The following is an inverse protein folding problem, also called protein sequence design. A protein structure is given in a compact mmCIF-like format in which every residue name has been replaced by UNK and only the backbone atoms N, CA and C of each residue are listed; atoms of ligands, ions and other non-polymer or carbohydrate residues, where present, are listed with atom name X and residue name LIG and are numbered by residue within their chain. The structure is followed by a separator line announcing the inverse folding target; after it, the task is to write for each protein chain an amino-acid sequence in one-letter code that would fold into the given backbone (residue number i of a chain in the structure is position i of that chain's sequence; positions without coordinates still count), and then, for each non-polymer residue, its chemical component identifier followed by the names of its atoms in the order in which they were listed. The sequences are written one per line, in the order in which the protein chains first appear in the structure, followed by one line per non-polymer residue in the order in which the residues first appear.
data_IF_561693815568
#
_entry.id   IF_561693815568
#
_cell.length_a   1.000
_cell.length_b   1.000
_cell.length_c   1.000
_cell.angle_alpha   90.00
_cell.angle_beta   90.00
_cell.angle_gamma   90.00
#
_symmetry.space_group_name_H-M   'P 1'
#
loop_
_entity.id
_entity.type
_entity.pdbx_description
1 polymer ?
#
# COMPACT_ATOMS: atom_id res chain seq x y z
N UNK A 1 13.64 14.70 21.02
CA UNK A 1 13.54 13.66 20.68
C UNK A 1 14.01 12.91 19.49
N UNK A 2 14.61 12.11 19.22
CA UNK A 2 15.12 11.54 18.31
C UNK A 2 14.40 11.06 17.08
N UNK A 3 14.49 11.77 15.85
CA UNK A 3 14.17 10.96 14.68
C UNK A 3 13.63 9.62 14.44
N UNK A 4 12.64 9.15 14.49
CA UNK A 4 11.65 7.55 14.42
C UNK A 4 12.26 7.54 13.07
N UNK A 5 13.37 6.58 12.52
CA UNK A 5 12.94 5.91 11.58
C UNK A 5 12.00 5.10 10.59
N UNK A 6 12.44 5.81 9.20
CA UNK A 6 11.34 5.15 8.31
C UNK A 6 11.36 3.46 7.96
N UNK A 7 10.64 2.74 8.00
CA UNK A 7 9.95 1.35 7.93
C UNK A 7 9.23 0.84 6.48
N UNK A 8 8.77 1.89 6.43
CA UNK A 8 7.96 1.38 4.64
C UNK A 8 8.60 2.91 4.28
N UNK A 9 9.04 2.23 2.59
CA UNK A 9 8.88 3.31 1.74
C UNK A 9 9.13 2.46 0.69
N UNK A 10 7.64 2.42 0.35
CA UNK A 10 6.82 1.61 -1.23
C UNK A 10 6.36 2.62 -2.47
N UNK A 11 6.08 1.82 -3.21
CA UNK A 11 5.67 2.07 -4.50
C UNK A 11 3.99 0.86 -4.47
N UNK A 12 3.09 1.71 -5.28
CA UNK A 12 2.00 0.77 -5.80
C UNK A 12 2.35 0.85 -6.92
N UNK A 13 1.04 -0.14 -8.19
CA UNK A 13 1.41 -0.27 -9.16
C UNK A 13 2.10 -1.18 -10.10
N UNK A 14 3.20 -0.98 -10.56
CA UNK A 14 4.45 -1.08 -10.93
C UNK A 14 3.59 -1.72 -12.43
N UNK A 15 2.91 -1.42 -12.89
CA UNK A 15 2.08 -2.14 -14.14
C UNK A 15 2.49 -1.12 -15.29
N UNK A 16 2.27 -1.47 -16.86
CA UNK A 16 2.33 -0.91 -18.00
C UNK A 16 0.84 -0.70 -18.78
N UNK A 17 0.04 -1.53 -17.92
CA UNK A 17 -1.63 -1.68 -18.46
C UNK A 17 -2.67 -1.51 -17.79
N UNK A 18 -2.33 -0.05 -17.31
CA UNK A 18 -3.49 0.76 -16.83
C UNK A 18 -4.68 0.23 -15.72
N UNK A 19 -3.36 -0.24 -14.73
CA UNK A 19 -4.12 -0.77 -13.39
C UNK A 19 -4.66 -2.36 -13.63
N UNK A 20 -4.36 -2.70 -14.89
CA UNK A 20 -5.25 -4.79 -15.04
C UNK A 20 -4.35 -5.59 -15.24
N UNK A 21 -2.84 -5.36 -15.15
CA UNK A 21 -1.51 -6.05 -14.86
C UNK A 21 -2.31 -7.67 -16.07
N UNK A 22 -2.61 -7.67 -17.02
CA UNK A 22 -3.46 -8.57 -17.88
C UNK A 22 -2.82 -9.30 -18.90
N UNK A 23 -1.49 -8.20 -18.96
CA UNK A 23 -0.18 -8.88 -19.68
C UNK A 23 1.02 -9.25 -19.22
N UNK A 24 1.49 -10.38 -19.64
CA UNK A 24 3.09 -10.70 -19.42
C UNK A 24 3.63 -10.72 -19.84
N UNK A 25 4.53 -9.51 -19.14
CA UNK A 25 6.05 -9.44 -19.73
C UNK A 25 7.32 -10.18 -19.12
N UNK A 26 8.33 -10.15 -20.05
CA UNK A 26 9.45 -10.75 -19.57
C UNK A 26 9.99 -10.04 -18.44
N UNK A 27 11.04 -10.71 -17.39
CA UNK A 27 11.68 -9.74 -16.45
C UNK A 27 12.90 -9.02 -17.11
N UNK A 28 13.40 -8.95 -17.95
CA UNK A 28 14.09 -7.66 -19.07
C UNK A 28 13.72 -6.63 -19.73
N UNK A 29 11.92 -6.86 -20.04
CA UNK A 29 10.81 -5.31 -20.76
C UNK A 29 10.97 -5.13 -19.43
N UNK A 30 9.94 -5.58 -18.14
CA UNK A 30 9.72 -5.51 -16.86
C UNK A 30 11.33 -4.22 -16.35
N UNK A 31 12.18 -4.92 -16.17
CA UNK A 31 13.78 -4.30 -15.73
C UNK A 31 13.34 -2.69 -16.43
N UNK A 32 13.44 -2.75 -17.49
CA UNK A 32 13.56 -1.81 -18.78
C UNK A 32 12.50 -0.41 -18.45
N UNK A 33 11.46 -0.76 -17.63
CA UNK A 33 10.79 0.76 -17.16
C UNK A 33 11.16 0.60 -16.20
N UNK A 34 11.12 -0.29 -15.22
CA UNK A 34 10.81 -0.18 -13.45
C UNK A 34 12.15 -0.16 -12.88
N UNK A 35 13.44 -0.16 -13.65
CA UNK A 35 14.62 -0.24 -12.86
C UNK A 35 14.89 0.29 -11.66
N UNK A 36 14.31 1.97 -11.70
CA UNK A 36 14.54 2.85 -10.60
C UNK A 36 13.91 2.29 -8.93
N UNK A 37 13.27 1.23 -9.82
CA UNK A 37 12.35 0.96 -7.98
C UNK A 37 13.42 0.02 -7.15
N UNK A 38 14.15 -0.57 -7.73
CA UNK A 38 15.43 -1.62 -7.31
C UNK A 38 16.53 -1.37 -7.43
N UNK A 39 16.56 0.13 -8.48
CA UNK A 39 18.47 0.65 -8.50
C UNK A 39 17.99 1.82 -8.08
N UNK A 40 18.77 2.55 -7.12
CA UNK A 40 18.96 3.92 -7.07
C UNK A 40 19.90 4.91 -7.78
N UNK A 41 20.69 4.22 -8.88
CA UNK A 41 21.98 4.53 -9.19
C UNK A 41 22.71 3.97 -8.33
N UNK A 42 22.88 3.47 -7.61
CA UNK A 42 23.90 3.03 -6.33
C UNK A 42 24.26 1.71 -6.62
N UNK A 43 23.31 0.37 -6.84
CA UNK A 43 23.12 -0.87 -6.78
C UNK A 43 22.43 -1.33 -5.24
N UNK A 44 21.25 -0.48 -5.28
CA UNK A 44 20.61 -0.50 -4.45
C UNK A 44 19.03 -0.12 -4.11
N UNK A 45 18.28 -0.59 -3.36
CA UNK A 45 16.74 -0.36 -4.49
C UNK A 45 16.29 0.85 -3.38
N UNK A 46 15.92 1.70 -4.60
CA UNK A 46 14.93 3.11 -4.06
C UNK A 46 13.65 2.63 -3.47
N UNK A 47 12.86 1.63 -3.32
CA UNK A 47 11.99 1.20 -2.37
C UNK A 47 12.26 -0.13 -1.27
N UNK A 48 11.27 -0.37 -0.58
CA UNK A 48 11.93 -1.57 0.40
C UNK A 48 10.38 -2.53 0.30
N UNK A 49 9.18 -2.00 -0.40
CA UNK A 49 8.09 -2.64 -0.56
C UNK A 49 7.88 -2.05 -1.99
N UNK A 50 7.13 -3.14 -2.82
CA UNK A 50 5.97 -2.62 -3.60
C UNK A 50 4.78 -3.40 -3.56
N UNK A 51 3.33 -3.07 -3.93
CA UNK A 51 2.57 -2.94 -3.96
C UNK A 51 1.53 -3.25 -5.56
N UNK A 52 1.78 -4.39 -6.20
CA UNK A 52 0.78 -4.44 -7.56
C UNK A 52 -0.31 -4.32 -7.12
N UNK A 53 -0.86 -3.40 -8.19
CA UNK A 53 -2.55 -2.81 -8.34
C UNK A 53 -3.20 -3.04 -9.89
N UNK A 54 -4.02 -4.03 -9.67
CA UNK A 54 -5.12 -3.88 -8.95
C UNK A 54 -5.02 -5.94 -9.70
N UNK A 55 -5.98 -6.99 -8.08
CA UNK A 55 -6.18 -7.75 -8.71
C UNK A 55 -8.01 -7.77 -7.96
N UNK A 56 -8.92 -8.43 -8.81
CA UNK A 56 -10.26 -8.01 -8.96
C UNK A 56 -10.85 -9.36 -8.19
N UNK A 57 -11.11 -8.91 -6.59
CA UNK A 57 -11.72 -9.97 -5.57
C UNK A 57 -12.87 -10.68 -6.05
N UNK A 58 -13.45 -10.39 -7.08
CA UNK A 58 -14.76 -11.53 -7.37
C UNK A 58 -14.17 -12.56 -8.20
N UNK A 59 -12.70 -11.63 -9.29
CA UNK A 59 -12.09 -12.89 -10.43
C UNK A 59 -11.38 -13.98 -8.97
N UNK A 60 -11.11 -13.34 -8.09
CA UNK A 60 -10.14 -13.95 -7.02
C UNK A 60 -10.85 -14.98 -6.59
N UNK A 61 -12.23 -14.46 -5.72
CA UNK A 61 -13.52 -15.55 -5.29
C UNK A 61 -13.71 -17.03 -6.12
N UNK A 62 -13.76 -16.57 -7.36
CA UNK A 62 -14.55 -17.15 -8.77
C UNK A 62 -13.43 -18.29 -9.05
N UNK A 63 -12.14 -17.78 -8.73
CA UNK A 63 -10.43 -18.00 -9.55
C UNK A 63 -11.25 -18.18 -11.25
N UNK A 64 -11.49 -17.11 -11.65
CA UNK A 64 -11.56 -16.69 -13.01
C UNK A 64 -10.43 -16.96 -13.90
N UNK A 65 -10.34 -17.79 -15.14
CA UNK A 65 -9.09 -17.89 -16.12
C UNK A 65 -9.68 -17.47 -17.30
N UNK A 66 -9.26 -16.78 -17.65
CA UNK A 66 -9.53 -16.02 -18.82
C UNK A 66 -8.00 -15.61 -19.99
N UNK A 67 -8.40 -14.45 -20.70
CA UNK A 67 -7.18 -13.89 -21.41
C UNK A 67 -6.19 -13.06 -20.52
N UNK A 68 -6.61 -12.68 -19.87
CA UNK A 68 -6.39 -11.47 -18.49
C UNK A 68 -5.69 -12.29 -17.48
N UNK A 69 -6.39 -13.21 -16.74
CA UNK A 69 -6.49 -13.50 -15.66
C UNK A 69 -6.47 -14.89 -15.61
N UNK A 70 -5.91 -15.29 -14.22
CA UNK A 70 -5.46 -16.60 -14.34
C UNK A 70 -5.59 -17.28 -12.35
N UNK A 71 -6.54 -18.27 -12.66
CA UNK A 71 -7.01 -18.38 -11.28
C UNK A 71 -7.15 -17.51 -10.03
N UNK A 72 -8.31 -16.41 -10.78
CA UNK A 72 -8.44 -14.85 -10.18
C UNK A 72 -7.02 -13.98 -9.99
N UNK A 73 -6.17 -14.35 -10.54
CA UNK A 73 -5.24 -13.35 -10.39
C UNK A 73 -4.71 -13.01 -11.89
N UNK A 74 -4.54 -11.38 -12.12
CA UNK A 74 -4.20 -10.90 -13.32
C UNK A 74 -2.72 -11.96 -13.51
N UNK A 75 -2.69 -12.40 -15.13
CA UNK A 75 -1.57 -13.11 -15.79
C UNK A 75 -0.01 -12.33 -15.71
N UNK A 76 0.37 -11.19 -15.82
CA UNK A 76 1.12 -10.55 -15.50
C UNK A 76 2.19 -10.21 -13.97
N UNK A 77 0.90 -10.88 -13.10
CA UNK A 77 1.46 -10.53 -11.87
C UNK A 77 1.99 -12.20 -11.43
N UNK A 78 3.51 -12.35 -12.42
CA UNK A 78 3.69 -13.76 -12.50
C UNK A 78 5.04 -13.36 -10.93
N UNK A 79 4.86 -15.07 -10.66
CA UNK A 79 6.38 -15.80 -9.88
C UNK A 79 7.83 -15.16 -10.04
N UNK A 80 7.94 -14.67 -11.50
CA UNK A 80 9.38 -13.85 -11.84
C UNK A 80 9.45 -12.74 -11.56
N UNK A 81 8.41 -11.60 -12.06
CA UNK A 81 7.83 -10.86 -11.36
C UNK A 81 8.20 -10.67 -9.82
N UNK A 82 7.60 -11.13 -9.08
CA UNK A 82 7.78 -11.42 -7.79
C UNK A 82 9.54 -11.74 -7.38
N UNK A 83 10.02 -12.36 -8.24
CA UNK A 83 11.28 -13.36 -7.72
C UNK A 83 12.15 -11.75 -8.27
N UNK A 84 12.21 -10.76 -9.07
CA UNK A 84 12.43 -10.03 -9.31
C UNK A 84 12.93 -8.84 -8.34
N UNK A 85 11.96 -8.64 -7.71
CA UNK A 85 12.11 -7.92 -6.31
C UNK A 85 12.42 -8.44 -5.14
N UNK A 86 11.77 -9.57 -4.97
CA UNK A 86 12.55 -10.17 -3.83
C UNK A 86 13.62 -10.90 -3.48
N UNK A 87 14.52 -10.98 -4.62
CA UNK A 87 15.72 -10.95 -4.79
C UNK A 87 16.72 -10.25 -4.52
N UNK A 88 15.96 -8.68 -4.84
CA UNK A 88 17.18 -7.48 -4.43
C UNK A 88 16.40 -6.87 -3.12
N UNK A 89 15.76 -7.83 -2.28
CA UNK A 89 15.16 -7.37 -0.84
C UNK A 89 14.25 -6.43 -0.42
N UNK A 90 13.31 -6.41 -1.77
CA UNK A 90 12.30 -5.53 -1.27
C UNK A 90 10.98 -6.41 -1.38
N UNK A 91 10.39 -5.95 -0.64
CA UNK A 91 8.65 -7.09 -0.49
C UNK A 91 7.67 -6.74 -1.65
N UNK A 92 7.02 -7.49 -1.29
CA UNK A 92 5.88 -7.75 -2.54
C UNK A 92 4.20 -7.92 -1.66
N UNK A 93 3.76 -7.07 -2.24
CA UNK A 93 2.05 -7.54 -1.87
C UNK A 93 1.24 -7.28 -3.35
N UNK A 94 -0.05 -7.90 -3.12
CA UNK A 94 -0.91 -7.69 -4.11
C UNK A 94 -1.75 -6.94 -3.49
N UNK A 95 -2.34 -5.95 -4.24
CA UNK A 95 -3.85 -4.91 -3.64
C UNK A 95 -4.94 -5.51 -4.15
N UNK A 96 -5.86 -5.94 -3.85
CA UNK A 96 -6.97 -6.50 -3.82
C UNK A 96 -7.91 -5.64 -3.75
N UNK A 97 -8.73 -5.05 -5.43
CA UNK A 97 -9.50 -3.98 -5.37
C UNK A 97 -9.16 -2.88 -5.88
N UNK A 98 -9.23 -1.56 -4.98
CA UNK A 98 -9.04 -0.03 -5.60
C UNK A 98 -10.59 0.64 -6.30
N UNK A 99 -10.64 1.69 -6.40
CA UNK A 99 -11.94 2.30 -6.45
C UNK A 99 -12.67 1.33 -7.69
N UNK A 100 -12.26 1.08 -8.64
CA UNK A 100 -12.60 0.41 -10.07
C UNK A 100 -13.19 -0.78 -9.20
N UNK A 101 -13.01 -1.57 -8.60
CA UNK A 101 -13.74 -2.68 -8.23
C UNK A 101 -14.52 -2.78 -6.99
N UNK A 102 -14.94 -1.44 -6.42
CA UNK A 102 -15.75 -1.54 -5.30
C UNK A 102 -17.09 -2.33 -5.44
N UNK A 103 -17.74 -2.25 -6.31
CA UNK A 103 -18.90 -3.42 -7.00
C UNK A 103 -18.70 -4.74 -6.70
N UNK A 104 -17.33 -5.09 -7.07
CA UNK A 104 -16.79 -6.41 -6.97
C UNK A 104 -16.64 -6.96 -5.74
N UNK A 105 -15.89 -5.86 -4.61
CA UNK A 105 -15.90 -6.38 -3.61
C UNK A 105 -17.08 -6.53 -2.83
N UNK A 106 -17.96 -5.66 -3.38
CA UNK A 106 -19.44 -5.62 -2.51
C UNK A 106 -19.78 -7.37 -2.51
N UNK A 107 -19.73 -7.69 -4.44
CA UNK A 107 -20.79 -8.77 -4.55
C UNK A 107 -19.80 -9.99 -4.11
N UNK A 108 -18.78 -9.80 -4.04
CA UNK A 108 -17.71 -10.88 -3.50
C UNK A 108 -17.84 -11.10 -1.62
N UNK A 109 -17.62 -10.38 -0.99
CA UNK A 109 -18.10 -9.92 0.60
C UNK A 109 -19.81 -10.57 0.36
N UNK A 110 -20.60 -10.72 -0.43
CA UNK A 110 -22.08 -10.92 -0.04
C UNK A 110 -21.60 -12.29 -0.76
N UNK A 111 -21.17 -12.82 -2.07
CA UNK A 111 -21.46 -14.01 -2.14
C UNK A 111 -20.65 -15.43 -1.20
N UNK A 112 -19.28 -14.75 -0.71
CA UNK A 112 -18.68 -15.57 0.23
C UNK A 112 -17.72 -15.09 0.88
N UNK A 113 -17.60 -14.27 1.51
CA UNK A 113 -16.26 -13.67 2.43
C UNK A 113 -15.10 -14.71 3.08
N UNK A 114 -15.56 -15.47 3.59
CA UNK A 114 -14.56 -16.16 4.09
C UNK A 114 -14.02 -17.17 2.82
N UNK A 115 -14.80 -17.84 1.68
CA UNK A 115 -13.60 -18.18 0.80
C UNK A 115 -12.84 -17.19 0.29
N UNK A 116 -13.51 -15.84 0.21
CA UNK A 116 -12.33 -14.92 -0.60
C UNK A 116 -11.12 -14.82 0.36
N UNK A 117 -11.48 -15.16 1.48
CA UNK A 117 -9.84 -14.76 2.32
C UNK A 117 -9.21 -16.17 2.38
N UNK A 118 -9.69 -16.93 1.97
CA UNK A 118 -9.04 -18.40 1.74
C UNK A 118 -8.31 -18.10 0.21
N UNK A 119 -8.76 -18.02 -0.40
CA UNK A 119 -8.17 -17.63 -1.89
C UNK A 119 -7.31 -16.67 -1.63
N UNK A 120 -7.64 -15.58 -1.10
CA UNK A 120 -6.24 -14.26 -0.94
C UNK A 120 -5.19 -15.40 -0.35
N UNK A 121 -5.27 -16.06 1.01
CA UNK A 121 -4.36 -16.46 1.61
C UNK A 121 -3.61 -17.65 0.65
N UNK A 122 -4.51 -18.10 0.32
CA UNK A 122 -3.74 -19.39 -0.96
C UNK A 122 -2.92 -18.32 -2.31
N UNK A 123 -3.22 -17.56 -2.49
CA UNK A 123 -2.79 -16.90 -3.48
C UNK A 123 -1.03 -16.00 -2.66
N UNK A 124 -1.37 -15.72 -1.59
CA UNK A 124 -0.01 -15.30 -1.06
C UNK A 124 0.64 -16.07 -0.63
N UNK A 125 0.88 -17.36 -0.41
CA UNK A 125 1.08 -18.38 -0.17
C UNK A 125 1.95 -18.97 -1.02
N UNK A 126 0.97 -19.20 -2.45
CA UNK A 126 1.83 -19.56 -3.97
C UNK A 126 2.81 -18.66 -3.85
N UNK A 127 2.57 -17.17 -3.70
CA UNK A 127 3.43 -16.37 -5.18
C UNK A 127 4.21 -15.90 -4.18
N UNK A 128 4.16 -16.29 -2.59
CA UNK A 128 5.41 -15.81 -1.10
C UNK A 128 5.04 -14.25 -1.55
N UNK A 129 3.69 -13.55 -1.01
CA UNK A 129 3.53 -11.99 -1.52
C UNK A 129 2.97 -11.89 -0.17
N UNK A 130 2.72 -10.71 0.29
CA UNK A 130 1.48 -10.02 1.42
C UNK A 130 0.39 -9.63 0.76
N UNK A 131 -0.81 -9.50 1.14
CA UNK A 131 -2.13 -8.64 0.64
C UNK A 131 -2.24 -7.42 1.83
N UNK A 132 -3.00 -6.45 0.58
CA UNK A 132 -3.55 -5.29 0.95
C UNK A 132 -4.71 -5.02 0.67
N UNK A 133 -5.75 -4.95 1.30
CA UNK A 133 -7.11 -5.07 0.96
C UNK A 133 -7.45 -3.61 0.54
N UNK A 134 -7.64 -2.85 -0.60
CA UNK A 134 -8.10 -1.87 -1.09
C UNK A 134 -9.49 -1.54 -1.40
N UNK A 135 -10.94 -2.29 -0.51
CA UNK A 135 -11.87 -1.79 -0.32
C UNK A 135 -12.49 -0.38 -0.39
N UNK A 136 -12.64 0.49 -1.54
CA UNK A 136 -13.07 1.77 -1.54
C UNK A 136 -14.85 1.96 -1.41
N UNK A 137 -15.40 1.16 -0.73
CA UNK A 137 -17.01 1.41 -0.28
C UNK A 137 -17.37 2.24 0.77
N UNK A 138 -17.59 3.57 0.33
CA UNK A 138 -17.67 5.10 0.87
C UNK A 138 -19.27 4.92 1.84
N UNK A 139 -20.05 4.12 1.57
CA UNK A 139 -21.46 4.38 1.42
C UNK A 139 -21.97 2.73 2.32
N UNK A 140 -21.92 2.45 3.23
CA UNK A 140 -22.33 1.06 3.94
C UNK A 140 -21.56 -0.21 3.44
N UNK A 141 -20.51 0.02 3.65
CA UNK A 141 -19.60 -1.02 3.22
C UNK A 141 -19.75 -2.13 4.05
N UNK A 142 -19.85 -3.60 3.18
CA UNK A 142 -19.65 -4.61 4.00
C UNK A 142 -18.91 -5.47 5.07
N UNK A 143 -18.91 -4.54 6.70
CA UNK A 143 -17.53 -4.55 7.40
C UNK A 143 -17.99 -6.27 8.06
N UNK A 144 -18.80 -6.85 7.79
CA UNK A 144 -19.00 -8.07 8.56
C UNK A 144 -18.23 -8.95 7.92
N UNK A 145 -18.71 -8.86 6.38
CA UNK A 145 -18.05 -9.72 5.16
C UNK A 145 -16.69 -9.42 5.40
N UNK A 146 -16.05 -8.37 5.38
CA UNK A 146 -15.00 -8.24 5.38
C UNK A 146 -13.72 -8.45 6.49
N UNK A 147 -14.53 -8.81 8.06
CA UNK A 147 -13.94 -9.28 9.20
C UNK A 147 -14.45 -10.85 8.92
N UNK A 148 -14.95 -11.06 8.27
CA UNK A 148 -14.63 -12.45 7.87
C UNK A 148 -13.74 -13.22 6.78
N UNK A 149 -13.64 -12.43 5.80
CA UNK A 149 -12.43 -12.67 5.06
C UNK A 149 -11.27 -12.26 5.58
N UNK A 150 -11.23 -11.35 6.30
CA UNK A 150 -9.79 -11.06 7.90
C UNK A 150 -9.73 -12.30 8.18
N UNK A 151 -10.79 -12.60 9.13
CA UNK A 151 -10.45 -13.79 10.12
C UNK A 151 -10.25 -15.34 9.29
N UNK A 152 -11.01 -15.77 7.95
CA UNK A 152 -10.19 -16.18 7.25
C UNK A 152 -9.03 -16.10 6.52
N UNK A 153 -8.26 -14.98 6.50
CA UNK A 153 -6.95 -14.80 5.78
C UNK A 153 -5.83 -15.17 6.93
N UNK A 154 -6.63 -14.83 8.35
CA UNK A 154 -5.69 -15.13 9.63
C UNK A 154 -5.33 -16.40 9.72
N UNK A 155 -6.63 -17.13 9.81
CA UNK A 155 -6.80 -18.83 10.01
C UNK A 155 -5.79 -18.95 9.56
N UNK A 156 -5.70 -18.89 8.09
CA UNK A 156 -4.10 -19.28 7.47
C UNK A 156 -2.66 -19.22 7.89
N UNK A 157 -2.46 -17.64 7.79
CA UNK A 157 -1.79 -16.98 8.15
C UNK A 157 -2.18 -15.52 8.95
N UNK A 158 -1.44 -16.54 10.63
CA UNK A 158 -1.39 -15.76 11.64
C UNK A 158 -0.52 -14.43 11.70
N UNK A 159 -0.88 -13.50 12.32
CA UNK A 159 -0.41 -12.16 12.73
C UNK A 159 1.14 -12.64 13.26
N UNK A 160 2.37 -11.54 12.40
CA UNK A 160 3.51 -11.86 12.25
C UNK A 160 4.33 -10.79 12.63
N UNK A 161 4.57 -10.55 14.20
CA UNK A 161 4.99 -9.32 14.28
C UNK A 161 6.73 -8.99 13.83
N UNK A 162 7.59 -10.04 13.63
CA UNK A 162 8.45 -9.70 13.27
C UNK A 162 8.67 -9.48 11.50
N UNK A 163 7.65 -9.76 11.00
CA UNK A 163 7.76 -9.45 9.52
C UNK A 163 8.37 -10.50 8.34
N UNK A 164 8.69 -11.76 9.30
CA UNK A 164 9.64 -12.56 7.92
C UNK A 164 8.86 -13.50 7.49
N UNK A 165 7.31 -13.70 7.52
CA UNK A 165 6.72 -14.59 6.64
C UNK A 165 5.56 -13.41 5.83
N UNK A 166 6.13 -13.67 4.61
CA UNK A 166 5.28 -12.42 3.57
C UNK A 166 3.78 -12.59 3.16
N UNK A 167 3.34 -13.77 3.51
CA UNK A 167 2.12 -14.33 3.30
C UNK A 167 1.38 -13.84 4.93
N UNK A 168 2.21 -13.44 5.88
CA UNK A 168 1.51 -12.79 6.78
C UNK A 168 1.28 -11.26 7.05
N UNK A 169 1.59 -10.54 6.08
CA UNK A 169 1.53 -8.92 5.86
C UNK A 169 0.20 -9.20 5.15
N UNK A 170 -0.48 -8.67 5.98
CA UNK A 170 -1.97 -8.11 5.96
C UNK A 170 -2.31 -6.46 6.11
N UNK A 171 -2.58 -5.80 5.01
CA UNK A 171 -2.85 -4.29 5.42
C UNK A 171 -4.18 -3.79 4.48
N UNK A 172 -4.67 -2.73 4.61
CA UNK A 172 -5.62 -2.15 4.57
C UNK A 172 -5.20 -0.78 3.68
N UNK A 173 -5.55 -0.43 2.10
CA UNK A 173 -5.74 0.88 2.15
C UNK A 173 -7.06 2.16 2.60
N UNK A 174 -6.62 3.12 3.44
CA UNK A 174 -7.56 3.62 3.77
C UNK A 174 -7.69 5.01 2.76
N UNK A 175 -8.54 5.78 3.03
CA UNK A 175 -8.62 7.51 2.98
C UNK A 175 -7.06 8.38 3.05
N UNK A 176 -7.25 9.10 2.09
CA UNK A 176 -5.90 10.09 2.02
C UNK A 176 -6.22 10.55 3.89
N UNK A 177 -7.56 10.91 4.37
CA UNK A 177 -8.03 11.39 5.84
C UNK A 177 -9.08 10.62 6.38
N UNK A 178 -9.77 11.09 7.59
CA UNK A 178 -10.97 10.13 7.92
C UNK A 178 -12.54 10.89 7.53
N UNK A 179 -12.22 12.05 6.41
CA UNK A 179 -13.65 12.35 5.45
C UNK A 179 -14.25 11.62 4.22
N UNK A 180 -13.22 10.29 3.99
CA UNK A 180 -13.74 9.38 3.17
C UNK A 180 -13.54 7.79 3.66
N UNK A 181 -14.18 6.94 3.33
CA UNK A 181 -14.41 5.37 4.14
C UNK A 181 -14.69 5.38 5.13
N UNK A 182 -15.47 6.41 5.66
CA UNK A 182 -15.64 6.80 7.54
C UNK A 182 -15.52 5.46 8.09
N UNK A 183 -16.86 4.39 7.92
CA UNK A 183 -17.73 3.37 8.03
C UNK A 183 -16.06 2.17 8.03
N UNK A 184 -15.72 2.29 7.26
CA UNK A 184 -13.99 1.63 7.17
C UNK A 184 -12.38 1.75 7.89
N UNK A 185 -12.55 3.26 8.29
CA UNK A 185 -11.59 4.02 9.18
C UNK A 185 -11.96 3.92 10.59
N UNK A 186 -13.02 3.99 10.56
CA UNK A 186 -13.59 3.74 12.21
C UNK A 186 -13.62 1.99 12.13
N UNK A 187 -13.95 1.09 11.43
CA UNK A 187 -13.35 -0.06 11.49
C UNK A 187 -12.32 -0.74 11.97
N UNK A 188 -11.57 -0.25 11.26
CA UNK A 188 -10.03 -0.52 10.74
C UNK A 188 -8.90 0.12 12.12
N UNK A 189 -9.08 1.50 12.31
CA UNK A 189 -8.87 1.67 13.59
C UNK A 189 -9.32 1.51 15.16
N UNK A 190 -10.38 0.82 15.39
CA UNK A 190 -11.18 0.82 16.66
C UNK A 190 -10.41 -0.88 17.05
N UNK A 191 -10.53 -1.80 15.53
CA UNK A 191 -10.41 -3.23 15.92
C UNK A 191 -9.67 -3.99 15.53
N UNK A 192 -8.90 -3.24 14.35
CA UNK A 192 -7.82 -4.53 12.99
C UNK A 192 -6.22 -3.83 13.04
N UNK A 193 -6.09 -2.40 13.45
CA UNK A 193 -4.91 -1.49 13.40
C UNK A 193 -4.76 -1.42 15.02
N UNK A 194 -5.12 -2.33 16.35
CA UNK A 194 -5.04 -1.62 17.38
C UNK A 194 -3.54 -2.27 17.83
N UNK A 195 -2.51 -1.40 18.98
CA UNK A 195 -1.27 -1.96 19.08
C UNK A 195 -1.40 -2.86 19.89
N UNK A 196 -2.11 -3.52 20.44
CA UNK A 196 -2.27 -4.90 21.70
C UNK A 196 -2.56 -5.79 20.66
N UNK A 197 -3.45 -6.34 20.17
CA UNK A 197 -4.20 -7.31 19.08
C UNK A 197 -4.12 -6.76 18.02
N UNK A 198 -3.48 -6.80 17.25
CA UNK A 198 -3.63 -6.43 15.53
C UNK A 198 -3.85 -7.66 14.95
N UNK A 199 -5.05 -7.36 14.15
CA UNK A 199 -5.00 -8.36 12.72
C UNK A 199 -4.81 -7.89 11.55
N UNK A 200 -4.81 -6.33 11.41
CA UNK A 200 -3.65 -5.86 10.51
C UNK A 200 -2.55 -5.14 10.62
N UNK A 201 -1.90 -5.13 9.97
CA UNK A 201 -0.19 -4.86 10.16
C UNK A 201 -0.10 -3.28 10.39
N UNK A 202 -0.74 -2.34 9.16
CA UNK A 202 -0.64 -1.11 9.27
C UNK A 202 -1.47 -0.53 7.71
N UNK A 203 -2.79 0.34 8.16
CA UNK A 203 -3.19 0.78 7.14
C UNK A 203 -2.20 2.04 6.20
N UNK A 204 -2.16 2.01 4.86
CA UNK A 204 -1.79 2.90 3.51
C UNK A 204 -3.09 4.38 4.09
N UNK A 205 -2.64 5.09 3.97
CA UNK A 205 -3.12 6.36 4.21
C UNK A 205 -3.08 6.96 2.34
N UNK A 206 -4.26 6.78 1.71
CA UNK A 206 -4.11 6.76 0.33
C UNK A 206 -3.86 8.20 -0.11
N UNK A 207 -3.50 8.43 -1.65
CA UNK A 207 -2.75 9.72 -2.22
C UNK A 207 -4.19 10.37 -1.98
N UNK A 208 -4.00 11.73 -2.25
CA UNK A 208 -5.47 12.73 -2.41
C UNK A 208 -5.93 12.34 -3.81
N UNK A 209 -7.20 12.90 -4.06
CA UNK A 209 -7.79 13.11 -5.61
C UNK A 209 -6.41 13.68 -6.12
N UNK A 210 -5.77 14.47 -6.27
CA UNK A 210 -4.54 15.52 -6.78
C UNK A 210 -3.52 15.92 -5.63
N UNK A 211 -2.17 15.94 -6.14
CA UNK A 211 -1.10 15.82 -5.49
C UNK A 211 -1.69 17.34 -4.57
N UNK A 212 -0.97 17.64 -3.46
CA UNK A 212 -0.93 18.64 -2.52
C UNK A 212 0.09 19.07 -1.97
N UNK A 213 0.19 20.17 -1.17
CA UNK A 213 1.63 20.48 -0.56
C UNK A 213 1.63 19.30 0.56
N UNK A 214 3.31 19.65 1.24
CA UNK A 214 3.29 19.07 2.50
C UNK A 214 2.52 18.99 3.94
N UNK A 215 1.54 20.53 3.80
CA UNK A 215 1.26 21.00 4.50
C UNK A 215 -0.38 20.14 4.96
N UNK A 216 -1.14 20.70 3.87
CA UNK A 216 -2.12 19.47 3.36
C UNK A 216 -1.86 18.25 3.66
N UNK A 217 -0.84 17.37 2.48
CA UNK A 217 -0.82 15.86 3.22
C UNK A 217 -0.53 16.01 4.85
N UNK A 218 0.08 16.37 5.27
CA UNK A 218 0.23 16.29 7.03
C UNK A 218 -0.65 16.48 7.86
N UNK A 219 -2.23 17.71 7.55
CA UNK A 219 -3.50 17.41 7.60
C UNK A 219 -4.02 17.02 7.44
N UNK A 220 -4.39 16.21 6.55
CA UNK A 220 -4.91 14.97 5.98
C UNK A 220 -4.78 13.71 7.08
N UNK A 221 -3.00 13.52 6.99
CA UNK A 221 -3.11 12.34 7.88
C UNK A 221 -3.24 12.51 9.37
N UNK A 222 -2.99 13.68 9.67
CA UNK A 222 -3.41 14.16 11.28
C UNK A 222 -4.88 13.88 11.08
N UNK A 223 -6.04 13.82 10.75
CA UNK A 223 -6.90 13.13 10.82
C UNK A 223 -6.58 11.87 11.40
N UNK A 224 -6.19 11.04 10.72
CA UNK A 224 -6.11 9.83 10.85
C UNK A 224 -5.60 9.47 12.51
N UNK A 225 -4.59 10.56 13.30
CA UNK A 225 -4.08 10.12 14.21
C UNK A 225 -4.82 10.90 15.01
N UNK A 226 -5.39 12.40 15.19
CA UNK A 226 -6.77 12.19 16.10
C UNK A 226 -7.62 11.80 15.83
N UNK A 227 -8.21 11.18 14.41
CA UNK A 227 -9.58 10.55 14.73
C UNK A 227 -10.60 11.54 14.11
N UNK A 228 -12.02 11.42 14.55
CA UNK A 228 -13.01 12.18 14.25
C UNK A 228 -14.04 11.92 15.23
N UNK A 229 -14.17 12.53 16.46
CA UNK A 229 -14.79 12.14 17.71
C UNK A 229 -16.18 13.15 17.24
N UNK A 230 -16.29 14.00 16.31
CA UNK A 230 -17.39 14.77 16.14
C UNK A 230 -18.42 14.04 15.20
N UNK A 231 -17.88 12.88 14.20
CA UNK A 231 -18.65 11.70 14.05
C UNK A 231 -19.63 10.59 14.72
N UNK A 232 -21.04 10.54 13.99
CA UNK A 232 -21.38 9.78 14.80
C UNK A 232 -21.99 8.22 14.09
N UNK A 233 -21.40 6.84 14.32
CA UNK A 233 -20.42 6.98 15.16
C UNK A 233 -18.72 7.97 15.17
N UNK A 234 -18.05 7.82 16.50
CA UNK A 234 -16.47 8.68 15.74
C UNK A 234 -15.74 7.63 15.22
N UNK A 235 -14.96 8.32 14.46
CA UNK A 235 -13.85 7.80 13.94
C UNK A 235 -12.60 7.90 15.20
N UNK A 236 -11.70 6.33 16.05
CA UNK A 236 -11.20 6.42 17.11
C UNK A 236 -9.92 7.12 16.70
N UNK A 237 -8.70 8.02 17.24
CA UNK A 237 -7.31 8.00 16.53
C UNK A 237 -6.33 6.82 16.31
N UNK A 238 -5.83 6.57 15.80
CA UNK A 238 -4.93 5.60 14.76
C UNK A 238 -3.66 5.82 15.33
N UNK A 239 -2.45 4.97 15.89
CA UNK A 239 -1.30 4.87 16.14
C UNK A 239 -0.50 5.47 15.25
N UNK A 240 0.45 6.34 15.48
CA UNK A 240 1.67 6.89 14.17
C UNK A 240 2.21 5.59 13.92
N UNK A 241 2.47 4.56 14.36
CA UNK A 241 2.87 3.41 14.29
C UNK A 241 2.55 2.79 13.35
N UNK A 242 1.27 2.61 12.93
CA UNK A 242 -0.01 1.89 12.74
C UNK A 242 -0.21 2.24 10.85
N UNK A 243 0.44 3.60 10.21
CA UNK A 243 0.09 3.62 9.25
C UNK A 243 1.00 4.23 8.59
N UNK A 244 0.82 4.37 7.22
CA UNK A 244 2.01 5.67 6.09
C UNK A 244 1.22 6.50 5.72
N UNK A 245 1.69 7.47 4.98
CA UNK A 245 1.27 8.64 4.44
C UNK A 245 1.99 8.39 2.51
N UNK A 246 1.02 8.74 2.37
CA UNK A 246 1.14 8.47 0.30
C UNK A 246 0.87 9.72 -0.67
N UNK A 247 1.64 10.10 -1.31
CA UNK A 247 2.45 11.14 -2.04
C UNK A 247 2.23 10.56 -3.77
N UNK A 248 1.88 11.46 -4.32
CA UNK A 248 2.39 11.18 -6.18
C UNK A 248 3.29 11.48 -6.63
N UNK A 249 4.03 10.30 -7.42
CA UNK A 249 5.09 10.42 -8.40
C UNK A 249 4.89 10.99 -9.51
N UNK A 250 4.08 10.99 -10.43
CA UNK A 250 3.65 11.65 -11.44
C UNK A 250 1.91 12.25 -11.22
N UNK A 251 1.91 13.36 -11.74
CA UNK A 251 0.38 13.44 -12.44
C UNK A 251 -0.11 14.11 -13.03
N UNK A 252 -0.70 14.36 -14.14
CA UNK A 252 -1.00 14.60 -15.56
C UNK A 252 -0.30 14.23 -16.36
N UNK A 253 0.51 15.26 -17.12
CA UNK A 253 1.67 15.04 -18.08
C UNK A 253 2.93 15.33 -17.70
N UNK A 254 3.41 15.33 -16.14
CA UNK A 254 4.97 16.01 -15.68
C UNK A 254 4.68 14.39 -14.32
N UNK A 255 6.28 14.57 -14.63
CA UNK A 255 6.32 13.79 -13.00
C UNK A 255 6.74 14.63 -12.03
N UNK A 256 6.20 14.62 -10.69
CA UNK A 256 6.28 15.35 -9.99
C UNK A 256 7.64 15.17 -8.87
N UNK A 257 8.19 15.99 -8.30
CA UNK A 257 9.69 16.17 -7.55
C UNK A 257 9.81 14.69 -6.41
N UNK A 258 8.40 14.39 -6.04
CA UNK A 258 8.65 13.01 -5.46
C UNK A 258 9.40 11.85 -6.04
N UNK A 259 9.11 11.97 -7.69
CA UNK A 259 10.08 11.50 -8.39
C UNK A 259 11.44 11.72 -8.96
N UNK A 260 11.46 12.85 -9.19
CA UNK A 260 12.65 13.53 -9.87
C UNK A 260 13.62 14.40 -9.31
N UNK A 261 13.49 14.69 -8.12
CA UNK A 261 14.32 15.89 -7.68
C UNK A 261 13.49 15.81 -5.90
N UNK A 262 13.94 14.96 -5.22
CA UNK A 262 13.74 14.38 -3.70
C UNK A 262 14.05 16.27 -3.07
N UNK A 263 14.94 17.05 -3.46
CA UNK A 263 15.13 18.10 -2.56
C UNK A 263 14.12 19.11 -2.79
N UNK A 264 13.14 19.18 -3.45
CA UNK A 264 11.91 19.89 -3.67
C UNK A 264 10.66 19.19 -3.53
N UNK A 265 10.53 18.13 -3.17
CA UNK A 265 9.66 17.22 -2.56
C UNK A 265 9.07 17.04 -1.43
N UNK A 266 7.59 16.94 -1.96
CA UNK A 266 6.57 17.02 -0.49
C UNK A 266 7.25 15.99 0.57
N UNK A 267 7.61 14.50 -0.13
CA UNK A 267 8.68 14.14 0.94
C UNK A 267 9.41 14.48 1.62
N UNK A 268 10.20 15.28 0.95
CA UNK A 268 11.72 15.77 2.26
C UNK A 268 10.98 16.95 2.42
N UNK A 269 10.01 17.67 2.81
CA UNK A 269 8.92 18.43 3.69
C UNK A 269 8.63 17.28 4.44
N UNK A 270 7.73 16.95 4.14
CA UNK A 270 6.92 16.13 4.96
C UNK A 270 7.78 15.09 6.10
N UNK A 271 8.95 15.23 5.99
CA UNK A 271 9.56 13.99 6.49
C UNK A 271 9.94 13.72 7.95
N UNK A 272 10.31 15.30 8.44
CA UNK A 272 9.66 15.39 9.52
C UNK A 272 9.31 15.42 11.15
N UNK A 273 7.45 15.47 10.26
CA UNK A 273 6.40 14.80 10.53
C UNK A 273 6.18 13.58 10.30
N UNK A 274 6.60 12.95 9.66
CA UNK A 274 6.33 11.30 9.80
C UNK A 274 7.49 10.89 10.55
N UNK A 275 8.67 11.25 11.00
CA UNK A 275 9.23 11.00 11.80
C UNK A 275 8.89 11.33 13.24
N UNK A 276 8.39 12.01 13.73
CA UNK A 276 7.97 12.63 15.15
C UNK A 276 6.75 12.96 15.54
N UNK A 277 5.74 13.04 14.36
CA UNK A 277 4.06 13.02 14.72
C UNK A 277 4.10 12.38 16.09
N UNK A 278 3.33 13.22 17.08
CA UNK A 278 3.00 12.63 18.31
C UNK A 278 1.65 11.53 18.33
N UNK A 279 1.89 10.40 18.95
CA UNK A 279 0.49 9.56 19.26
C UNK A 279 -0.34 10.89 19.75
N UNK A 280 -2.14 10.33 19.58
CA UNK A 280 -3.41 10.72 20.07
C UNK A 280 -4.11 10.42 20.51
N UNK A 281 -3.72 9.27 21.52
CA UNK A 281 -4.86 8.81 22.24
C UNK A 281 -4.53 7.24 21.90
N UNK A 282 -4.15 6.99 20.80
CA UNK A 282 -3.61 5.15 20.01
C UNK A 282 -2.05 5.01 20.54
N UNK A 283 -1.43 4.17 20.77
CA UNK A 283 0.03 4.02 20.71
C UNK A 283 0.90 4.59 21.90
N UNK A 284 2.01 4.26 21.53
CA UNK A 284 3.06 4.96 22.56
C UNK A 284 4.10 5.81 22.05
N UNK A 285 4.36 5.17 20.64
CA UNK A 285 5.44 5.74 19.93
C UNK A 285 5.09 6.45 18.94
N UNK A 286 5.96 7.50 19.04
CA UNK A 286 6.09 8.87 17.84
C UNK A 286 6.43 8.24 16.63
N UNK A 287 5.77 8.86 15.30
CA UNK A 287 6.59 8.84 14.12
C UNK A 287 5.62 7.97 12.98
N UNK A 288 5.32 8.05 12.24
CA UNK A 288 4.41 7.08 11.29
C UNK A 288 5.24 6.01 10.69
N UNK A 289 4.74 5.35 9.93
CA UNK A 289 5.61 3.96 9.19
C UNK A 289 6.66 4.22 7.94
N UNK A 290 6.30 5.56 7.14
CA UNK A 290 7.13 5.88 6.33
C UNK A 290 6.26 6.28 5.05
N UNK A 291 6.41 6.27 3.88
CA UNK A 291 5.99 6.86 2.70
C UNK A 291 5.32 5.79 1.81
N UNK A 292 4.41 5.85 0.87
CA UNK A 292 3.95 5.22 -0.08
C UNK A 292 4.18 6.19 -1.70
N UNK A 293 3.87 5.65 -2.75
CA UNK A 293 4.58 5.94 -3.79
C UNK A 293 3.45 5.47 -4.83
N UNK A 294 1.97 6.62 -4.76
CA UNK A 294 1.28 6.64 -6.34
C UNK A 294 1.52 6.86 -7.80
N UNK A 295 1.76 6.34 -8.45
CA UNK A 295 1.54 5.05 -8.63
C UNK A 295 2.88 5.28 -9.55
N UNK A 296 3.67 4.16 -9.56
CA UNK A 296 4.96 3.65 -10.17
C UNK A 296 4.69 3.13 -11.90
N UNK A 297 5.37 3.37 -12.77
CA UNK A 297 4.85 2.77 -14.40
C UNK A 297 3.99 3.34 -14.60
N UNK A 298 2.93 3.16 -14.95
CA UNK A 298 1.80 3.83 -15.75
C UNK A 298 0.20 3.13 -15.37
N UNK A 299 -0.12 3.76 -14.37
CA UNK A 299 -1.76 3.19 -14.05
C UNK A 299 -2.40 4.06 -14.69
N UNK A 300 -2.44 4.40 -15.57
CA UNK A 300 -3.63 5.21 -16.89
C UNK A 300 -2.99 5.45 -18.67
N UNK A 301 -4.30 5.55 -19.41
CA UNK A 301 -4.23 5.65 -20.69
C UNK A 301 -3.59 7.00 -20.91
N UNK A 302 -4.04 7.94 -19.63
CA UNK A 302 -3.17 9.24 -20.01
C UNK A 302 -2.69 9.84 -18.90
N UNK A 303 -1.86 10.56 -19.08
CA UNK A 303 -0.69 11.38 -18.60
C UNK A 303 0.80 10.46 -18.77
N UNK A 304 1.56 10.31 -18.13
CA UNK A 304 2.91 10.16 -17.86
C UNK A 304 3.24 8.66 -16.79
N UNK A 305 4.01 8.30 -16.97
CA UNK A 305 4.54 6.95 -15.97
C UNK A 305 5.81 7.65 -15.63
N UNK A 306 6.39 6.26 -14.57
CA UNK A 306 8.00 6.35 -14.07
C UNK A 306 8.53 6.07 -14.61
N UNK A 307 8.32 5.78 -16.36
CA UNK A 307 9.34 5.38 -17.13
C UNK A 307 10.73 5.84 -17.40
N UNK A 308 11.45 5.73 -18.32
CA UNK A 308 12.80 6.25 -19.10
C UNK A 308 12.07 7.25 -20.47
N UNK A 309 12.26 9.17 -20.02
CA UNK A 309 13.44 9.07 -19.39
C UNK A 309 12.88 10.08 -18.12
N UNK A 310 11.59 9.78 -17.44
CA UNK A 310 11.00 10.18 -16.60
C UNK A 310 11.28 9.06 -14.94
N UNK A 311 12.64 8.61 -14.84
CA UNK A 311 12.59 7.54 -13.75
C UNK A 311 12.85 8.13 -12.67
N UNK A 312 12.66 7.29 -11.09
CA UNK A 312 12.57 8.24 -10.01
C UNK A 312 13.52 7.86 -8.89
N UNK A 313 14.99 7.65 -9.45
CA UNK A 313 16.17 7.52 -9.02
C UNK A 313 16.85 9.07 -7.94
N UNK A 314 16.16 10.32 -8.81
CA UNK A 314 16.51 11.27 -8.31
C UNK A 314 15.23 11.81 -6.98
N UNK A 315 14.44 11.63 -7.27
CA UNK A 315 13.41 11.84 -6.08
C UNK A 315 12.70 10.62 -4.81
N UNK A 316 12.43 9.58 -5.66
CA UNK A 316 12.33 8.33 -4.40
C UNK A 316 13.56 7.34 -3.95
N UNK A 317 14.50 7.35 -4.96
CA UNK A 317 15.85 7.04 -5.05
C UNK A 317 16.93 7.67 -3.92
N UNK A 318 16.72 8.85 -4.09
CA UNK A 318 17.43 10.32 -3.20
C UNK A 318 16.70 10.18 -2.03
N UNK A 319 15.73 10.29 -1.44
CA UNK A 319 14.57 10.06 -0.63
C UNK A 319 15.32 9.19 0.09
N UNK A 320 15.30 8.20 -0.71
CA UNK A 320 15.35 6.81 0.23
C UNK A 320 17.10 6.62 0.44
N UNK A 321 18.29 7.09 -0.10
CA UNK A 321 19.32 7.80 0.96
C UNK A 321 19.23 8.56 1.59
N UNK A 322 18.72 9.64 1.42
CA UNK A 322 18.38 10.68 2.97
C UNK A 322 17.66 10.26 4.11
N UNK A 323 16.61 9.28 3.95
CA UNK A 323 15.94 8.97 5.19
C UNK A 323 16.46 7.36 5.56
N UNK A 324 17.60 7.48 4.69
CA UNK A 324 18.22 6.26 5.36
C UNK A 324 17.73 4.69 5.56
N UNK A 325 16.41 4.39 4.52
CA UNK A 325 15.75 3.57 4.32
C UNK A 325 16.17 1.93 4.41
N UNK A 326 15.68 1.21 5.16
CA UNK A 326 16.45 -0.15 5.36
C UNK A 326 15.75 -1.19 4.34
N UNK A 327 16.90 -1.70 3.73
CA UNK A 327 16.57 -2.88 2.60
C UNK A 327 17.10 -4.00 3.33
N UNK A 328 16.16 -5.31 3.40
CA UNK A 328 15.38 -5.35 3.26
C UNK A 328 14.45 -4.76 4.19
N UNK A 329 13.06 -4.83 4.08
CA UNK A 329 11.85 -3.70 5.27
C UNK A 329 12.21 -4.95 6.19
N UNK A 330 12.58 -3.93 7.76
CA UNK A 330 12.85 -4.42 8.87
C UNK A 330 10.97 -4.69 10.12
N UNK A 331 11.04 -5.52 10.76
CA UNK A 331 10.53 -6.03 11.39
C UNK A 331 9.54 -4.23 11.77
N UNK A 332 8.26 -4.23 12.05
CA UNK A 332 7.22 -3.23 12.10
C UNK A 332 7.17 -2.53 13.74
N UNK A 333 7.52 -1.51 13.99
CA UNK A 333 6.78 -0.76 15.16
C UNK A 333 5.42 -1.50 15.29
N UNK A 334 5.39 -2.00 16.58
CA UNK A 334 4.01 -2.37 16.90
C UNK A 334 2.97 -1.49 17.83
N UNK A 335 3.64 -0.40 18.48
CA UNK A 335 2.68 0.57 19.23
C UNK A 335 4.31 1.37 20.43
#
# INVERSE_FOLDING_TARGET
MAATPVQVYGAWHCGDDFCTWGTVRTVAQFDSQNHWLVDRGDGRPSVNLVVLSFVNPLDLLRQTTDATTLDGVPRGMTGEIVQYFTARGVRVMLSIGGITYTDDWDTALAENPTLLGQRAAAVATRLGVGIEIDYEQNTGPNLAGLQSFIDAYRAVHPYDATGARAPARLTIDVAAGDRWLIDLNRKATADWLRTDTPVLDYANAMVTARPVSASTAQANWQEHVDGKAQYSPPVPPLAPAKFTGAVYLAYGGKPLPECVDYATSVQKAAAPYVQSVAPHGAGGTAGMLGFMFWAAERPATRGIGTVPPNTCEGGAGAGATALAVPVPMPALRQG
#
